data_IF_677368142514
#
_entry.id   IF_677368142514
#
_cell.length_a   1.000
_cell.length_b   1.000
_cell.length_c   1.000
_cell.angle_alpha   90.00
_cell.angle_beta   90.00
_cell.angle_gamma   90.00
#
_symmetry.space_group_name_H-M   'P 1'
#
loop_
_entity.id
_entity.type
_entity.pdbx_description
1 polymer ?
#
# COMPACT_ATOMS: atom_id res chain seq x y z
N UNK A 1 -4.59 0.77 14.60
CA UNK A 1 -4.63 0.65 13.22
C UNK A 1 -3.34 1.80 13.35
N UNK A 2 -2.56 1.85 12.20
CA UNK A 2 -1.16 2.52 11.77
C UNK A 2 -1.68 3.15 10.57
N UNK A 3 -1.40 4.52 10.66
CA UNK A 3 -1.50 5.41 9.60
C UNK A 3 -0.36 5.54 8.61
N UNK A 4 -0.44 5.37 7.50
CA UNK A 4 0.94 5.11 6.85
C UNK A 4 1.01 6.14 5.15
N UNK A 5 1.73 6.66 5.01
CA UNK A 5 1.47 7.42 3.34
C UNK A 5 2.22 6.35 2.73
N UNK A 6 1.92 6.13 1.20
CA UNK A 6 2.40 5.42 0.22
C UNK A 6 3.37 6.80 -0.06
N UNK A 7 4.71 5.90 -0.68
CA UNK A 7 5.52 6.85 -1.75
C UNK A 7 5.07 7.18 -2.96
N UNK A 8 4.38 6.43 -3.53
CA UNK A 8 3.40 6.73 -4.69
C UNK A 8 2.73 7.61 -4.60
N UNK A 9 2.23 8.40 -3.89
CA UNK A 9 1.05 9.96 -3.98
C UNK A 9 1.84 10.51 -4.27
N UNK A 10 3.25 10.77 -4.20
CA UNK A 10 4.16 12.06 -4.23
C UNK A 10 5.36 11.48 -5.15
N UNK A 11 5.29 10.49 -6.31
CA UNK A 11 6.21 10.03 -6.98
C UNK A 11 7.01 10.71 -7.96
N UNK A 12 6.30 12.04 -8.04
CA UNK A 12 6.87 13.32 -8.83
C UNK A 12 8.06 14.08 -7.90
N UNK A 13 8.53 13.67 -6.72
CA UNK A 13 8.85 14.22 -5.48
C UNK A 13 10.20 12.93 -5.21
N UNK A 14 11.47 13.64 -5.21
CA UNK A 14 12.60 12.50 -4.15
C UNK A 14 12.03 11.75 -3.24
N UNK A 15 12.26 10.21 -3.29
CA UNK A 15 11.58 9.90 -2.08
C UNK A 15 12.05 10.32 -0.58
N UNK A 16 13.63 10.86 -0.61
CA UNK A 16 13.29 11.19 0.87
C UNK A 16 12.98 12.50 1.20
N UNK A 17 12.68 13.26 0.11
CA UNK A 17 11.58 14.21 0.90
C UNK A 17 9.93 14.18 0.53
N UNK A 18 9.64 12.92 0.27
CA UNK A 18 7.77 12.33 0.86
C UNK A 18 8.24 12.20 2.38
N UNK A 19 9.30 11.35 2.20
CA UNK A 19 9.11 10.89 3.37
C UNK A 19 9.49 12.13 5.14
N UNK A 20 10.34 13.23 4.76
CA UNK A 20 9.98 14.27 5.26
C UNK A 20 8.84 14.92 5.87
N UNK A 21 8.19 14.93 4.67
CA UNK A 21 7.04 15.69 4.34
C UNK A 21 6.05 14.66 5.55
N UNK A 22 5.92 13.36 5.02
CA UNK A 22 5.23 12.29 5.96
C UNK A 22 5.36 12.69 7.32
N UNK A 23 6.63 12.57 7.56
CA UNK A 23 7.00 12.83 9.35
C UNK A 23 6.68 13.96 10.08
N UNK A 24 6.39 15.20 9.01
CA UNK A 24 6.27 16.42 9.58
C UNK A 24 4.82 16.70 9.83
N UNK A 25 4.14 15.86 8.86
CA UNK A 25 2.46 15.52 9.07
C UNK A 25 2.25 14.53 10.57
N UNK A 26 3.00 13.59 10.73
CA UNK A 26 2.69 12.82 11.60
C UNK A 26 2.17 11.39 11.31
N UNK A 27 3.01 11.23 9.82
CA UNK A 27 2.75 9.72 9.43
C UNK A 27 3.07 8.68 10.38
N UNK A 28 3.09 7.56 10.95
CA UNK A 28 3.44 6.55 11.64
C UNK A 28 4.25 5.82 10.65
N UNK A 29 4.56 5.87 9.34
CA UNK A 29 5.56 5.23 8.53
C UNK A 29 5.34 5.61 7.07
N UNK A 30 6.06 4.63 6.33
CA UNK A 30 5.81 4.78 5.14
C UNK A 30 5.92 3.37 4.26
N UNK A 31 5.05 3.12 3.19
CA UNK A 31 5.07 2.10 2.40
C UNK A 31 6.19 2.76 1.11
N UNK A 32 6.65 1.91 0.97
CA UNK A 32 7.80 2.32 -0.26
C UNK A 32 7.30 1.66 -1.78
N UNK A 33 7.16 1.97 -2.63
CA UNK A 33 6.96 1.40 -4.24
C UNK A 33 8.24 1.11 -5.10
N UNK A 34 8.81 0.14 -4.90
CA UNK A 34 10.22 -0.05 -5.39
C UNK A 34 10.07 0.21 -7.26
N UNK A 35 10.93 1.28 -7.41
CA UNK A 35 10.90 2.30 -8.69
C UNK A 35 12.56 2.00 -9.36
N UNK A 36 12.81 2.55 -10.03
CA UNK A 36 14.27 3.36 -10.84
C UNK A 36 15.15 2.85 -9.90
N UNK A 37 14.81 4.00 -8.46
CA UNK A 37 16.18 4.54 -7.78
C UNK A 37 16.60 3.13 -7.06
N UNK A 38 15.86 2.31 -6.84
CA UNK A 38 16.25 0.76 -6.34
C UNK A 38 16.89 -0.30 -7.60
N UNK A 39 16.83 0.28 -8.60
CA UNK A 39 17.85 -0.78 -9.38
C UNK A 39 19.08 0.08 -10.04
N UNK A 40 19.43 1.29 -9.64
CA UNK A 40 20.65 1.66 -9.64
C UNK A 40 21.47 2.04 -8.43
N UNK A 41 20.31 2.07 -7.16
CA UNK A 41 21.79 2.08 -6.07
C UNK A 41 21.81 1.09 -5.32
N UNK A 42 22.46 1.08 -4.35
CA UNK A 42 22.62 -0.34 -3.27
C UNK A 42 20.91 -0.19 -2.71
N UNK A 43 20.36 -1.17 -3.13
CA UNK A 43 18.50 -1.15 -2.76
C UNK A 43 18.92 -1.11 -0.96
N UNK A 44 19.21 -2.27 -0.84
CA UNK A 44 19.10 -2.35 1.12
C UNK A 44 20.05 -1.21 2.13
N UNK A 45 21.39 -0.68 1.01
CA UNK A 45 21.87 1.13 1.68
C UNK A 45 21.08 1.63 1.74
N UNK A 46 19.92 2.04 0.84
CA UNK A 46 18.72 3.04 -0.40
C UNK A 46 17.33 3.44 0.55
N UNK A 47 17.13 1.79 1.52
CA UNK A 47 16.09 1.49 1.87
C UNK A 47 16.28 2.03 3.31
N UNK A 48 17.53 1.38 3.56
CA UNK A 48 17.50 1.86 5.43
C UNK A 48 18.04 3.54 5.19
N UNK A 49 18.26 4.56 4.49
CA UNK A 49 18.57 5.51 4.52
C UNK A 49 16.89 6.15 4.21
N UNK A 50 16.35 5.66 3.99
CA UNK A 50 14.80 6.43 3.80
C UNK A 50 14.07 5.78 5.36
N UNK A 51 14.59 4.88 6.34
CA UNK A 51 13.74 4.31 7.30
C UNK A 51 14.87 5.02 8.55
N UNK A 52 16.00 5.84 8.52
CA UNK A 52 16.37 7.02 9.20
C UNK A 52 15.96 7.81 9.66
N UNK A 53 14.54 8.51 8.36
CA UNK A 53 13.89 9.73 8.13
C UNK A 53 12.91 9.17 8.70
N UNK A 54 11.92 7.60 8.62
CA UNK A 54 10.53 7.54 8.95
C UNK A 54 10.89 6.11 8.56
N UNK A 55 10.16 5.05 9.59
CA UNK A 55 10.03 3.78 9.54
C UNK A 55 9.28 3.20 8.09
N UNK A 56 9.76 2.39 7.89
CA UNK A 56 9.04 1.68 6.37
C UNK A 56 8.25 0.46 7.11
N UNK A 57 6.80 0.37 6.68
CA UNK A 57 6.13 -0.35 7.05
C UNK A 57 5.41 -1.82 6.15
N UNK A 58 5.94 -0.96 4.72
CA UNK A 58 5.29 -2.21 3.43
C UNK A 58 6.24 -2.00 2.79
N UNK A 59 6.64 -3.21 1.89
CA UNK A 59 6.98 -2.65 0.02
C UNK A 59 6.05 -3.05 -0.92
N UNK A 60 5.58 -2.12 -1.55
CA UNK A 60 4.94 -2.68 -2.86
C UNK A 60 5.76 -3.09 -3.44
N UNK A 61 5.88 -4.46 -4.20
CA UNK A 61 6.44 -4.94 -5.02
C UNK A 61 6.57 -4.29 -6.79
N UNK A 62 7.20 -3.89 -7.58
CA UNK A 62 6.69 -3.19 -8.84
C UNK A 62 5.78 -4.02 -9.57
N UNK A 63 5.32 -3.01 -10.36
CA UNK A 63 3.94 -3.45 -11.56
C UNK A 63 4.49 -3.02 -12.63
N UNK A 64 5.86 -2.89 -12.60
CA UNK A 64 6.46 -2.59 -14.31
C UNK A 64 7.97 -3.49 -13.82
N UNK A 65 8.32 -3.17 -15.39
CA UNK A 65 9.89 -4.05 -14.94
C UNK A 65 10.89 -3.04 -14.47
N UNK A 66 11.80 -3.63 -13.20
CA UNK A 66 12.91 -2.91 -12.89
C UNK A 66 14.04 -3.56 -13.84
N UNK A 67 15.15 -2.78 -14.27
CA UNK A 67 16.57 -3.31 -14.95
C UNK A 67 17.01 -3.94 -13.90
N UNK A 68 17.53 -4.94 -14.41
CA UNK A 68 18.19 -6.08 -13.54
C UNK A 68 18.18 -7.02 -12.46
N UNK A 69 16.45 -6.45 -12.51
CA UNK A 69 15.55 -7.68 -11.46
C UNK A 69 15.05 -8.76 -11.68
N UNK A 70 15.31 -9.07 -13.45
CA UNK A 70 14.57 -9.95 -13.85
C UNK A 70 13.39 -10.51 -14.20
N UNK A 71 12.38 -10.91 -13.88
CA UNK A 71 10.89 -11.46 -14.06
C UNK A 71 10.21 -11.16 -12.95
N UNK A 72 8.65 -10.69 -12.77
CA UNK A 72 8.27 -10.87 -11.74
C UNK A 72 8.45 -11.42 -10.94
N UNK A 73 8.69 -12.98 -11.38
CA UNK A 73 8.93 -13.45 -9.99
C UNK A 73 10.29 -13.36 -9.10
N UNK A 74 11.27 -13.12 -10.27
CA UNK A 74 12.88 -12.89 -9.43
C UNK A 74 12.58 -11.14 -8.47
N UNK A 75 11.51 -10.30 -9.13
CA UNK A 75 11.28 -8.97 -8.49
C UNK A 75 10.72 -9.24 -7.24
N UNK A 76 9.47 -10.16 -7.19
CA UNK A 76 9.31 -10.59 -5.83
C UNK A 76 10.06 -11.04 -5.03
N UNK A 77 10.79 -12.35 -5.28
CA UNK A 77 12.04 -12.72 -4.67
C UNK A 77 12.88 -11.57 -3.90
N UNK A 78 13.20 -10.58 -4.74
CA UNK A 78 14.31 -9.36 -4.48
C UNK A 78 13.66 -8.58 -3.64
N UNK A 79 12.17 -8.59 -3.63
CA UNK A 79 11.52 -7.43 -2.71
C UNK A 79 11.33 -8.32 -1.17
N UNK A 80 10.93 -9.60 -1.56
CA UNK A 80 10.89 -10.55 0.10
C UNK A 80 12.32 -10.19 0.87
N UNK A 81 13.60 -10.80 0.00
CA UNK A 81 14.58 -10.39 0.40
C UNK A 81 15.05 -9.63 1.38
N UNK A 82 14.87 -8.05 0.59
CA UNK A 82 14.87 -6.92 0.98
C UNK A 82 14.10 -6.48 2.41
N UNK A 83 12.66 -6.89 2.18
CA UNK A 83 12.20 -6.73 3.31
C UNK A 83 12.80 -7.61 4.34
N UNK A 84 13.08 -9.12 4.09
CA UNK A 84 13.79 -9.81 5.25
C UNK A 84 15.01 -9.21 5.95
N UNK A 85 16.28 -7.98 5.11
CA UNK A 85 17.38 -7.81 5.58
C UNK A 85 17.32 -6.63 6.39
N UNK A 86 16.20 -5.86 6.00
CA UNK A 86 15.42 -4.25 6.08
C UNK A 86 14.53 -4.18 7.28
N UNK A 87 14.05 -5.45 7.93
CA UNK A 87 13.20 -5.64 8.56
C UNK A 87 11.91 -5.12 8.58
N UNK A 88 11.13 -4.95 7.52
CA UNK A 88 10.65 -4.21 6.81
C UNK A 88 9.25 -5.35 7.42
N UNK A 89 7.96 -5.12 7.66
CA UNK A 89 7.23 -6.23 7.82
C UNK A 89 6.12 -6.66 7.06
N UNK A 90 5.65 -5.76 5.86
CA UNK A 90 5.13 -6.50 4.70
C UNK A 90 5.24 -6.25 3.48
N UNK A 91 5.02 -7.07 2.78
CA UNK A 91 5.51 -6.73 1.54
C UNK A 91 3.76 -7.38 0.72
N UNK A 92 3.84 -6.23 0.02
CA UNK A 92 2.25 -6.01 -1.35
C UNK A 92 2.82 -6.20 -2.59
N UNK A 93 1.90 -6.92 -3.57
CA UNK A 93 2.24 -7.10 -5.18
C UNK A 93 1.28 -7.90 -5.65
N UNK A 94 0.75 -7.09 -6.76
CA UNK A 94 -0.49 -6.93 -7.76
C UNK A 94 -0.34 -8.53 -8.64
N UNK A 95 -1.54 -8.91 -8.43
CA UNK A 95 -1.71 -10.61 -9.12
C UNK A 95 -1.82 -10.71 -10.55
N UNK A 96 -1.24 -11.72 -11.13
CA UNK A 96 -0.80 -11.71 -12.85
C UNK A 96 -2.04 -11.36 -13.80
N UNK A 97 -1.85 -11.11 -14.44
CA UNK A 97 -2.70 -10.55 -15.53
C UNK A 97 -2.90 -11.40 -16.73
N UNK A 98 -4.08 -11.67 -17.15
CA UNK A 98 -4.29 -12.22 -18.40
C UNK A 98 -4.32 -11.39 -19.55
N UNK A 99 -4.03 -10.48 -19.23
CA UNK A 99 -3.62 -9.30 -20.80
C UNK A 99 -2.59 -8.96 -21.10
N UNK A 100 -1.22 -9.20 -20.23
CA UNK A 100 -0.22 -9.24 -19.88
C UNK A 100 0.69 -10.25 -20.42
N UNK A 101 -0.56 -11.53 -20.26
CA UNK A 101 0.20 -13.07 -20.45
C UNK A 101 1.21 -13.25 -19.53
N UNK A 102 1.36 -12.96 -18.28
CA UNK A 102 1.36 -13.60 -17.33
C UNK A 102 1.54 -14.77 -17.00
N UNK A 103 1.26 -16.15 -17.74
CA UNK A 103 1.32 -17.22 -17.09
C UNK A 103 2.42 -18.52 -16.42
N UNK A 104 3.76 -17.48 -16.82
CA UNK A 104 4.41 -17.91 -16.30
C UNK A 104 4.50 -17.66 -14.54
N UNK A 105 4.41 -16.37 -14.15
CA UNK A 105 4.09 -15.84 -12.84
C UNK A 105 3.04 -16.14 -12.22
N UNK A 106 1.90 -16.60 -12.89
CA UNK A 106 0.57 -17.26 -12.31
C UNK A 106 0.73 -18.86 -12.10
N UNK A 107 1.64 -19.49 -12.85
CA UNK A 107 1.68 -20.89 -13.06
C UNK A 107 2.62 -21.01 -11.58
N UNK A 108 3.83 -20.23 -11.31
CA UNK A 108 4.51 -20.06 -10.47
C UNK A 108 4.17 -19.89 -8.96
N UNK A 109 3.08 -19.01 -9.11
CA UNK A 109 2.20 -18.72 -7.41
C UNK A 109 1.66 -19.98 -7.05
N UNK A 110 0.70 -20.45 -8.20
CA UNK A 110 0.00 -21.50 -7.80
C UNK A 110 0.56 -22.63 -7.03
N UNK A 111 2.00 -22.86 -7.02
CA UNK A 111 3.07 -24.10 -6.88
C UNK A 111 3.47 -23.41 -5.62
N UNK A 112 3.36 -22.18 -4.92
CA UNK A 112 3.64 -22.33 -3.35
C UNK A 112 2.50 -22.55 -2.23
N UNK A 113 2.58 -23.35 -1.85
CA UNK A 113 1.52 -23.69 -0.65
C UNK A 113 1.86 -23.02 0.44
N UNK A 114 2.55 -22.64 1.14
CA UNK A 114 2.53 -21.42 1.89
C UNK A 114 3.50 -20.00 1.78
N UNK A 115 2.87 -18.98 1.52
CA UNK A 115 3.31 -17.67 0.71
C UNK A 115 4.24 -17.59 2.17
N UNK A 116 3.49 -17.37 3.56
CA UNK A 116 4.00 -17.06 4.79
C UNK A 116 5.65 -17.64 4.92
N UNK A 117 5.29 -18.80 5.24
CA UNK A 117 6.27 -19.69 4.80
C UNK A 117 7.73 -19.73 3.96
N UNK A 118 7.47 -19.66 2.74
CA UNK A 118 8.17 -19.88 1.74
C UNK A 118 8.62 -18.95 1.17
N UNK A 119 8.00 -17.58 1.11
CA UNK A 119 8.59 -16.06 1.21
C UNK A 119 8.86 -15.18 1.89
N UNK A 120 7.92 -15.11 3.30
CA UNK A 120 7.94 -14.59 4.07
C UNK A 120 8.84 -15.11 5.43
N UNK A 121 9.45 -16.66 5.09
CA UNK A 121 10.21 -16.84 6.34
C UNK A 121 9.48 -16.45 8.20
N UNK A 122 8.09 -16.65 7.98
CA UNK A 122 7.43 -16.48 8.83
C UNK A 122 7.77 -15.39 9.69
N UNK A 123 8.44 -13.89 9.08
CA UNK A 123 8.63 -13.26 9.48
C UNK A 123 8.35 -11.87 9.09
N UNK A 124 8.38 -12.02 7.63
CA UNK A 124 7.22 -10.78 6.56
C UNK A 124 6.25 -11.05 6.04
N UNK A 125 5.26 -10.17 6.28
CA UNK A 125 3.57 -10.58 6.04
C UNK A 125 3.84 -10.59 4.20
N UNK A 126 3.47 -11.35 3.71
CA UNK A 126 3.13 -11.32 2.18
C UNK A 126 1.89 -11.40 1.71
N UNK A 127 1.56 -10.21 1.08
CA UNK A 127 -0.45 -9.72 0.78
C UNK A 127 -0.16 -9.50 -0.78
N UNK A 128 -1.52 -9.80 -1.27
CA UNK A 128 -1.69 -9.39 -2.85
C UNK A 128 -3.19 -8.02 -2.54
N UNK A 129 -2.53 -7.82 -3.48
CA UNK A 129 -3.87 -6.97 -3.57
C UNK A 129 -5.24 -7.34 -4.43
N UNK A 130 -5.94 -6.74 -4.41
CA UNK A 130 -7.71 -6.73 -4.64
C UNK A 130 -7.20 -5.72 -5.99
N UNK A 131 -7.45 -5.96 -7.62
CA UNK A 131 -7.05 -5.16 -8.53
C UNK A 131 -8.27 -4.60 -9.54
N UNK A 132 -8.21 -3.25 -9.72
CA UNK A 132 -9.10 -2.57 -10.44
C UNK A 132 -9.97 -3.34 -11.95
N UNK A 133 -10.74 -3.07 -12.56
CA UNK A 133 -11.41 -2.91 -13.43
C UNK A 133 -10.84 -1.96 -14.47
N UNK A 134 -9.87 -2.19 -15.90
CA UNK A 134 -10.01 -0.82 -16.99
C UNK A 134 -11.61 0.03 -16.94
N UNK A 135 -11.19 1.44 -16.70
CA UNK A 135 -12.23 2.17 -16.93
C UNK A 135 -12.66 2.14 -18.02
N UNK A 136 -12.59 2.01 -19.37
CA UNK A 136 -13.02 2.26 -20.38
C UNK A 136 -13.99 0.81 -20.78
N UNK A 137 -13.04 -0.22 -20.49
CA UNK A 137 -14.12 -1.64 -20.94
C UNK A 137 -14.71 -1.98 -19.72
N UNK A 138 -14.53 -1.64 -18.60
CA UNK A 138 -14.98 -2.68 -17.54
C UNK A 138 -14.91 -3.61 -17.24
N UNK A 139 -13.46 -4.35 -18.31
CA UNK A 139 -13.03 -5.73 -17.87
C UNK A 139 -11.99 -5.82 -16.71
N UNK A 140 -11.70 -6.29 -16.11
CA UNK A 140 -10.83 -6.46 -14.94
C UNK A 140 -9.87 -7.82 -15.45
N UNK A 141 -8.70 -7.20 -15.96
CA UNK A 141 -7.48 -7.58 -16.89
C UNK A 141 -6.85 -9.41 -15.80
N UNK A 142 -6.88 -9.14 -14.00
CA UNK A 142 -6.19 -9.72 -13.42
C UNK A 142 -6.79 -11.48 -13.60
N UNK A 143 -6.70 -12.25 -12.40
CA UNK A 143 -6.92 -13.77 -12.37
C UNK A 143 -7.84 -13.60 -11.51
N UNK A 144 -7.31 -12.65 -10.47
CA UNK A 144 -7.90 -13.07 -8.99
C UNK A 144 -9.06 -11.98 -8.71
N UNK A 145 -9.57 -11.50 -9.68
CA UNK A 145 -10.30 -10.47 -10.18
C UNK A 145 -11.71 -10.05 -8.64
N UNK A 146 -11.86 -11.30 -8.33
CA UNK A 146 -13.18 -11.23 -7.47
C UNK A 146 -13.01 -11.87 -6.32
N UNK A 147 -13.92 -11.49 -5.36
CA UNK A 147 -13.93 -11.94 -3.85
C UNK A 147 -13.90 -13.88 -3.63
N UNK A 148 -15.21 -14.05 -4.84
CA UNK A 148 -15.46 -15.41 -4.69
C UNK A 148 -13.95 -16.46 -5.88
N UNK A 149 -13.14 -15.57 -6.19
CA UNK A 149 -11.90 -16.15 -7.09
C UNK A 149 -10.65 -15.98 -5.78
N UNK A 150 -10.55 -14.50 -5.00
CA UNK A 150 -9.14 -14.39 -4.39
C UNK A 150 -9.25 -15.01 -3.03
N UNK A 151 -10.32 -14.84 -2.33
CA UNK A 151 -10.29 -15.54 -1.19
C UNK A 151 -10.24 -16.69 -0.90
N UNK A 152 -10.58 -17.89 -1.77
CA UNK A 152 -10.08 -19.00 -1.89
C UNK A 152 -8.60 -19.21 -2.09
N UNK A 153 -8.01 -18.52 -2.87
CA UNK A 153 -6.81 -18.40 -3.28
C UNK A 153 -6.23 -18.50 -1.60
N UNK A 154 -6.07 -16.69 -1.41
CA UNK A 154 -5.59 -17.02 0.02
C UNK A 154 -5.66 -17.49 0.77
N UNK A 155 -6.46 -18.42 1.22
CA UNK A 155 -7.02 -19.41 1.99
C UNK A 155 -6.21 -20.65 2.08
N UNK A 156 -6.54 -20.78 0.25
CA UNK A 156 -5.64 -22.42 0.36
C UNK A 156 -3.86 -22.41 0.42
N UNK A 157 -3.25 -21.26 -0.01
CA UNK A 157 -2.03 -20.34 -0.28
C UNK A 157 -1.25 -19.53 1.04
N UNK A 158 -2.16 -19.97 2.07
CA UNK A 158 -1.89 -19.17 3.70
C UNK A 158 -1.32 -17.59 3.20
N UNK A 159 -1.78 -16.83 2.23
CA UNK A 159 -1.45 -15.78 1.99
C UNK A 159 -1.99 -14.47 2.00
N UNK A 160 -2.30 -13.23 2.72
CA UNK A 160 -3.17 -12.20 2.69
C UNK A 160 -3.59 -11.29 2.42
N UNK A 161 -4.24 -10.33 2.02
CA UNK A 161 -4.54 -9.18 1.46
C UNK A 161 -3.65 -8.14 2.09
N UNK A 162 -4.09 -7.24 0.93
CA UNK A 162 -4.01 -5.77 0.83
C UNK A 162 -5.43 -5.19 0.08
N UNK A 163 -6.17 -4.68 0.58
CA UNK A 163 -7.40 -4.15 0.34
C UNK A 163 -7.56 -2.54 -0.30
N UNK A 164 -7.71 -2.37 -1.49
CA UNK A 164 -7.58 -1.18 -1.91
C UNK A 164 -8.79 -0.75 -2.47
N UNK A 165 -9.39 0.15 -1.31
CA UNK A 165 -11.24 0.81 -2.10
C UNK A 165 -10.97 1.64 -2.85
N UNK A 166 -10.54 1.91 -3.65
CA UNK A 166 -10.18 2.49 -5.07
C UNK A 166 -10.61 1.11 -6.20
N UNK A 167 -9.63 0.71 -6.35
CA UNK A 167 -9.68 -1.26 -6.84
C UNK A 167 -10.79 -1.30 -6.65
N UNK A 168 -11.74 -1.63 -5.47
CA UNK A 168 -13.19 -2.49 -5.00
C UNK A 168 -14.06 -1.35 -5.80
N UNK A 169 -14.17 -0.35 -5.82
CA UNK A 169 -15.20 1.20 -6.03
C UNK A 169 -15.03 0.69 -7.87
N UNK A 170 -14.03 0.32 -8.47
CA UNK A 170 -13.65 0.30 -9.89
C UNK A 170 -14.47 -0.92 -10.57
N UNK A 171 -14.85 -1.82 -9.45
CA UNK A 171 -15.07 -2.96 -9.62
C UNK A 171 -16.76 -2.91 -10.31
N UNK A 172 -17.74 -1.86 -10.16
CA UNK A 172 -18.95 -1.66 -10.56
C UNK A 172 -19.88 -2.16 -9.32
N UNK A 173 -19.73 -3.10 -8.59
CA UNK A 173 -20.15 -3.42 -7.90
C UNK A 173 -21.04 -3.31 -6.28
N UNK A 174 -21.31 -3.70 -5.29
CA UNK A 174 -21.21 -2.91 -4.11
C UNK A 174 -20.60 -3.25 -3.06
N UNK A 175 -19.72 -1.76 -3.38
CA UNK A 175 -18.74 -1.73 -2.43
C UNK A 175 -18.20 -2.11 -1.15
N UNK A 176 -19.39 -1.86 -0.69
CA UNK A 176 -19.96 -2.14 0.59
C UNK A 176 -19.57 -3.93 1.25
N UNK A 177 -20.27 -4.14 0.22
CA UNK A 177 -21.00 -5.89 -0.04
C UNK A 177 -19.40 -7.05 0.33
N UNK A 178 -18.74 -6.01 -1.21
CA UNK A 178 -17.36 -7.35 -1.29
C UNK A 178 -16.54 -6.53 -0.32
N UNK A 179 -16.09 -5.55 0.24
CA UNK A 179 -15.53 -5.10 1.78
C UNK A 179 -16.14 -6.36 2.41
N UNK A 180 -17.25 -6.32 2.98
CA UNK A 180 -17.11 -7.01 3.95
C UNK A 180 -16.91 -8.67 3.29
N UNK A 181 -16.98 -8.80 2.58
CA UNK A 181 -16.52 -10.56 2.13
C UNK A 181 -15.06 -10.25 2.13
N UNK A 182 -14.25 -9.57 2.07
CA UNK A 182 -12.66 -9.24 1.95
C UNK A 182 -12.54 -9.50 3.68
N UNK A 183 -13.29 -8.48 4.32
CA UNK A 183 -13.38 -8.29 5.99
C UNK A 183 -13.49 -9.49 6.73
N UNK A 184 -14.32 -10.28 5.98
CA UNK A 184 -15.10 -11.49 6.94
C UNK A 184 -14.08 -12.81 6.12
N UNK A 185 -13.44 -12.18 5.57
CA UNK A 185 -12.28 -13.79 5.11
C UNK A 185 -11.25 -13.70 6.42
N UNK A 186 -10.91 -12.92 7.53
CA UNK A 186 -9.97 -12.89 8.13
C UNK A 186 -8.73 -12.56 7.72
N UNK A 187 -8.18 -12.64 6.57
CA UNK A 187 -7.03 -12.10 5.33
C UNK A 187 -6.42 -11.00 5.14
N UNK A 188 -6.94 -9.71 5.78
CA UNK A 188 -6.56 -8.23 5.42
C UNK A 188 -5.96 -7.76 6.34
N UNK A 189 -4.47 -7.91 5.71
CA UNK A 189 -3.85 -7.03 6.59
C UNK A 189 -2.99 -6.01 6.49
N UNK A 190 -3.33 -5.25 5.52
CA UNK A 190 -2.98 -4.33 4.72
C UNK A 190 -3.96 -3.69 4.09
N UNK A 191 -3.98 -2.19 4.13
CA UNK A 191 -5.43 -1.36 3.22
C UNK A 191 -4.78 -0.34 2.24
N UNK A 192 -5.05 -0.14 1.01
CA UNK A 192 -4.98 1.02 0.25
C UNK A 192 -6.07 1.96 -0.21
N UNK A 193 -5.60 3.10 1.10
CA UNK A 193 -7.14 3.96 1.15
C UNK A 193 -6.74 5.15 0.39
N UNK A 194 -8.23 4.87 -0.53
CA UNK A 194 -8.64 6.57 -1.71
C UNK A 194 -9.39 7.00 -1.78
N UNK A 195 -10.29 7.29 -2.80
CA UNK A 195 -11.75 7.49 -3.26
C UNK A 195 -11.68 7.25 -4.26
N UNK A 196 -12.96 7.08 -5.19
CA UNK A 196 -12.62 6.33 -6.72
C UNK A 196 -14.00 6.97 -7.15
N UNK A 197 -14.33 7.64 -8.26
CA UNK A 197 -15.13 8.18 -8.87
C UNK A 197 -14.98 8.04 -10.81
N UNK A 198 -15.72 7.76 -11.53
CA UNK A 198 -15.67 7.64 -13.05
C UNK A 198 -15.04 7.86 -13.64
N UNK A 199 -14.43 6.74 -13.04
CA UNK A 199 -12.88 5.95 -14.12
C UNK A 199 -11.76 6.37 -13.15
N UNK A 200 -11.84 7.30 -12.38
CA UNK A 200 -10.41 8.13 -11.96
C UNK A 200 -10.16 6.86 -10.05
N UNK A 201 -9.18 6.41 -10.16
CA UNK A 201 -8.65 6.12 -9.25
C UNK A 201 -7.97 6.86 -8.15
N UNK A 202 -7.54 6.42 -6.88
CA UNK A 202 -6.80 7.05 -5.69
C UNK A 202 -7.14 8.65 -5.99
N UNK A 203 -8.20 8.91 -5.87
CA UNK A 203 -8.71 10.34 -5.54
C UNK A 203 -8.50 10.81 -3.94
N UNK A 204 -8.11 11.84 -3.82
CA UNK A 204 -8.27 12.79 -2.31
C UNK A 204 -10.12 12.08 -1.71
N UNK A 205 -9.90 11.22 -0.37
CA UNK A 205 -11.27 11.13 0.19
C UNK A 205 -12.47 12.14 0.26
N UNK A 206 -13.47 12.14 -0.12
CA UNK A 206 -14.36 12.81 -0.31
C UNK A 206 -14.26 13.60 -2.06
N UNK A 207 -13.43 13.24 -2.78
CA UNK A 207 -13.10 13.69 -3.90
C UNK A 207 -13.88 12.78 -5.22
N UNK A 208 -14.38 11.64 -4.49
CA UNK A 208 -15.21 10.33 -5.15
C UNK A 208 -16.58 9.99 -4.59
N UNK A 209 -17.05 8.97 -4.77
CA UNK A 209 -18.20 8.42 -4.39
C UNK A 209 -18.39 6.98 -3.82
N UNK A 210 -17.41 6.92 -3.02
CA UNK A 210 -16.97 6.13 -1.93
C UNK A 210 -17.37 5.56 -0.97
N UNK A 211 -18.28 5.12 0.20
CA UNK A 211 -18.84 4.92 1.00
C UNK A 211 -18.00 4.96 2.56
N UNK A 212 -17.18 5.92 1.97
CA UNK A 212 -15.87 5.67 3.03
C UNK A 212 -15.72 6.18 4.59
N UNK A 213 -16.40 7.10 4.83
CA UNK A 213 -16.71 6.78 6.27
C UNK A 213 -17.69 6.10 6.95
N UNK A 214 -18.82 5.43 6.03
CA UNK A 214 -18.94 3.81 6.64
C UNK A 214 -17.52 3.05 6.79
N UNK A 215 -17.07 3.09 5.82
CA UNK A 215 -15.72 1.92 5.91
C UNK A 215 -14.73 1.99 6.86
N UNK A 216 -14.42 3.22 7.19
CA UNK A 216 -13.65 3.54 8.17
C UNK A 216 -14.17 2.97 9.79
N UNK A 217 -15.42 3.72 9.92
CA UNK A 217 -16.76 3.54 10.90
C UNK A 217 -16.43 1.77 11.28
N UNK A 218 -16.59 1.11 10.18
CA UNK A 218 -16.66 -0.32 10.65
C UNK A 218 -15.20 -1.00 11.01
N UNK A 219 -14.13 -0.13 10.43
CA UNK A 219 -12.76 -0.51 11.25
C UNK A 219 -12.36 -0.03 12.00
N UNK A 220 -12.89 0.80 12.50
CA UNK A 220 -12.89 1.48 14.12
C UNK A 220 -13.79 0.81 15.01
N UNK A 221 -14.77 0.34 14.97
CA UNK A 221 -15.63 -0.38 15.84
C UNK A 221 -15.61 -1.77 15.58
N UNK A 222 -14.48 -2.59 14.70
CA UNK A 222 -14.11 -3.66 15.02
C UNK A 222 -12.70 -3.87 15.43
N UNK A 223 -11.88 -2.58 15.57
CA UNK A 223 -11.02 -2.38 16.18
C UNK A 223 -9.79 -2.88 14.81
N UNK A 224 -9.55 -2.78 14.10
CA UNK A 224 -8.74 -3.15 13.13
C UNK A 224 -7.39 -2.85 13.42
N UNK A 225 -6.78 -3.25 13.53
CA UNK A 225 -4.92 -3.09 14.23
C UNK A 225 -3.72 -3.45 13.53
N UNK A 226 -4.15 -3.27 11.91
CA UNK A 226 -3.01 -3.46 11.25
C UNK A 226 -3.18 -1.84 10.44
N UNK A 227 -2.20 -2.46 9.15
CA UNK A 227 -2.31 -0.94 8.32
C UNK A 227 -3.23 -0.40 7.94
N UNK A 228 -3.23 1.01 8.18
CA UNK A 228 -4.38 1.76 6.74
C UNK A 228 -3.36 2.96 5.88
N UNK A 229 -2.80 2.38 4.87
CA UNK A 229 -1.91 3.40 3.52
C UNK A 229 -2.74 4.28 2.80
N UNK A 230 -2.57 5.77 2.80
CA UNK A 230 -3.06 6.51 2.09
C UNK A 230 -2.06 6.41 1.09
N UNK A 231 -3.04 6.17 0.03
CA UNK A 231 -2.46 6.07 -1.72
C UNK A 231 -2.99 6.90 -2.35
N UNK A 232 -2.48 7.81 -3.06
CA UNK A 232 -3.29 8.98 -3.68
C UNK A 232 -2.71 8.96 -4.96
N UNK A 233 -3.66 9.63 -5.98
CA UNK A 233 -3.02 10.17 -7.09
C UNK A 233 -1.90 11.44 -6.95
N UNK A 234 -0.83 11.87 -7.63
CA UNK A 234 0.18 13.03 -7.33
C UNK A 234 -0.70 14.01 -7.93
N UNK A 235 -1.95 13.89 -8.84
CA UNK A 235 -2.45 15.19 -9.43
C UNK A 235 -3.61 15.42 -8.70
N UNK A 236 -4.10 15.03 -7.59
CA UNK A 236 -5.04 15.81 -6.16
C UNK A 236 -4.09 16.49 -5.89
N UNK A 237 -2.89 16.51 -5.53
CA UNK A 237 -1.85 17.89 -5.09
C UNK A 237 -2.03 18.90 -5.61
N UNK A 238 -2.07 19.92 -4.95
CA UNK A 238 -1.46 21.49 -5.93
C UNK A 238 -0.10 21.34 -5.79
N UNK A 239 0.10 22.40 -6.61
CA UNK A 239 1.98 23.16 -6.60
C UNK A 239 2.35 23.27 -5.41
N UNK A 240 3.50 23.01 -4.99
CA UNK A 240 4.67 23.40 -4.52
C UNK A 240 4.79 22.81 -2.79
N UNK A 241 5.35 22.35 -2.31
CA UNK A 241 5.92 21.88 -0.92
C UNK A 241 5.15 22.13 0.20
N UNK A 242 4.87 23.21 0.26
CA UNK A 242 4.14 24.06 1.53
C UNK A 242 2.24 23.40 1.25
N UNK A 243 1.87 23.68 0.11
CA UNK A 243 0.69 23.69 -0.11
C UNK A 243 0.64 21.83 -0.50
N UNK A 244 1.17 21.22 -0.53
CA UNK A 244 1.46 19.62 -0.96
C UNK A 244 1.35 19.11 1.07
N UNK A 245 2.50 19.81 1.59
CA UNK A 245 2.39 19.41 3.37
C UNK A 245 1.11 19.24 4.21
N UNK A 246 0.25 20.53 3.40
CA UNK A 246 -0.96 21.16 4.40
C UNK A 246 -1.98 20.57 3.94
N UNK A 247 -2.20 19.73 2.62
CA UNK A 247 -3.09 19.04 2.24
C UNK A 247 -2.97 17.84 2.66
N UNK A 248 -1.91 17.36 2.96
CA UNK A 248 -1.44 15.78 3.76
C UNK A 248 -1.81 15.87 5.06
N UNK A 249 -1.65 17.26 5.37
CA UNK A 249 -2.11 17.64 6.71
C UNK A 249 -3.89 17.33 7.08
N UNK A 250 -4.31 17.76 6.32
CA UNK A 250 -5.66 17.74 6.08
C UNK A 250 -6.42 16.75 6.28
N UNK A 251 -6.15 15.92 5.14
CA UNK A 251 -6.02 14.37 4.96
C UNK A 251 -5.59 13.30 6.22
N UNK A 252 -4.87 13.63 7.02
CA UNK A 252 -4.38 12.94 7.87
C UNK A 252 -5.10 13.37 9.09
N UNK A 253 -5.70 14.64 9.33
CA UNK A 253 -6.28 15.11 10.28
C UNK A 253 -7.88 14.09 10.36
N UNK A 254 -8.30 13.80 9.23
CA UNK A 254 -9.83 13.40 8.54
C UNK A 254 -9.42 12.28 9.18
N UNK A 255 -8.32 11.50 9.20
CA UNK A 255 -8.42 10.02 9.66
C UNK A 255 -8.08 9.78 10.43
N UNK A 256 -7.31 10.75 11.36
CA UNK A 256 -7.06 10.47 13.09
C UNK A 256 -8.66 10.73 13.66
N UNK A 257 -9.37 11.12 13.34
CA UNK A 257 -10.62 12.00 13.67
C UNK A 257 -11.50 10.66 13.19
N UNK A 258 -11.62 9.96 11.94
CA UNK A 258 -12.92 9.11 11.66
C UNK A 258 -12.03 7.54 12.45
N UNK A 259 -10.89 7.35 12.62
CA UNK A 259 -10.23 5.94 13.01
C UNK A 259 -10.26 6.29 14.85
N UNK A 260 -10.32 7.33 15.14
CA UNK A 260 -9.66 7.47 16.61
C UNK A 260 -8.32 7.17 16.65
N UNK A 261 -7.54 7.68 15.55
CA UNK A 261 -5.92 7.30 15.89
C UNK A 261 -5.26 8.52 17.10
N UNK A 262 -4.40 8.14 17.73
CA UNK A 262 -3.88 9.28 18.58
C UNK A 262 -2.29 8.82 17.85
N UNK A 263 -2.07 10.11 17.14
CA UNK A 263 -0.20 10.79 16.74
C UNK A 263 0.79 9.95 17.97
N UNK A 264 1.58 9.76 17.34
CA UNK A 264 2.64 9.17 17.96
C UNK A 264 3.23 10.53 18.68
N UNK A 265 3.87 10.90 20.21
CA UNK A 265 3.63 12.44 20.09
C UNK A 265 5.45 12.28 19.11
N UNK A 266 4.98 13.77 18.63
CA UNK A 266 6.25 14.31 17.77
C UNK A 266 7.64 14.48 19.04
N UNK A 267 8.30 14.30 18.59
CA UNK A 267 9.73 14.52 19.61
C UNK A 267 9.78 15.71 19.51
N UNK A 268 10.08 16.43 20.62
CA UNK A 268 10.83 17.76 20.93
C UNK A 268 11.81 17.98 20.26
N UNK A 269 12.07 18.72 19.02
CA UNK A 269 13.40 19.23 18.60
C UNK A 269 14.46 19.36 19.59
N UNK A 270 15.35 18.45 20.42
CA UNK A 270 16.37 19.14 21.03
C UNK A 270 16.62 20.84 20.99
N UNK A 271 16.41 21.43 21.83
CA UNK A 271 16.71 22.69 21.67
C UNK A 271 18.12 22.97 21.86
N UNK A 272 19.12 22.86 20.79
CA UNK A 272 20.48 22.79 21.29
C UNK A 272 20.73 24.08 22.29
N UNK A 273 21.11 23.56 23.45
CA UNK A 273 21.42 24.74 24.10
C UNK A 273 23.15 25.03 23.51
N UNK A 274 22.89 26.42 23.28
CA UNK A 274 24.24 27.07 23.00
C UNK A 274 25.00 27.65 24.54
N UNK A 275 25.65 26.67 24.46
CA UNK A 275 26.63 26.61 25.57
C UNK A 275 28.01 28.14 25.06
N UNK A 276 27.95 29.46 26.06
CA UNK A 276 28.63 30.02 25.97
C UNK A 276 29.77 29.67 25.96
#
# INVERSE_FOLDING_TARGET
>A
MKLILSAGSLFTLPAPKVFEVAREVGFDGMEVIINHDFSVLNHLKYLRTLQEILPVNSIHAPFFDVDGWGDKIDQLRICCDLALEADVPLINFHPPSWLSLELKFWRWLKRIDDFQADLGKNRVTISIENMPCMPKSKINPYLLATPEKLIPFLTRHNLFLTFDTAHCGSMHTNFINDFYQYYGSGMMRNIHFSDYANGQEHLMPGHGALPLTRFLNHLRETEYDHSLVLELSPYEFPEGDEAIRDTLAEVYRYLCQETRHLPAPVPMAQSGSALD
#
